data_IF_071040276635
#
_entry.id   IF_071040276635
#
_cell.length_a   1.000
_cell.length_b   1.000
_cell.length_c   1.000
_cell.angle_alpha   90.00
_cell.angle_beta   90.00
_cell.angle_gamma   90.00
#
_symmetry.space_group_name_H-M   'P 1'
#
loop_
_entity.id
_entity.type
_entity.pdbx_description
1 polymer ?
#
# COMPACT_ATOMS: atom_id res chain seq x y z
N UNK A 1 14.13 20.66 41.17
CA UNK A 1 14.21 19.30 41.06
C UNK A 1 13.76 19.61 39.43
N UNK A 2 14.64 19.97 38.46
CA UNK A 2 14.61 19.96 36.83
C UNK A 2 15.96 19.58 36.48
N UNK A 3 16.02 18.32 36.82
CA UNK A 3 16.31 17.33 35.07
C UNK A 3 15.15 16.91 34.66
N UNK A 4 15.87 16.65 33.42
CA UNK A 4 14.55 15.67 32.62
C UNK A 4 15.03 14.23 32.95
N UNK A 5 13.92 13.47 33.26
CA UNK A 5 14.04 12.19 33.87
C UNK A 5 14.82 11.33 32.54
N UNK A 6 14.50 12.12 31.27
CA UNK A 6 15.60 11.03 29.98
C UNK A 6 17.05 11.59 30.33
N UNK A 7 16.99 12.75 30.83
CA UNK A 7 18.59 13.20 30.97
C UNK A 7 19.16 12.25 32.10
N UNK A 8 18.80 12.24 32.87
CA UNK A 8 19.03 11.39 34.28
C UNK A 8 18.82 10.25 33.81
N UNK A 9 18.39 8.92 33.09
CA UNK A 9 18.34 8.06 32.28
C UNK A 9 19.16 7.53 31.20
N UNK A 10 19.84 8.71 30.05
CA UNK A 10 20.42 8.42 29.53
C UNK A 10 21.66 9.59 29.78
N UNK A 11 22.00 9.85 30.75
CA UNK A 11 23.23 11.02 30.72
C UNK A 11 24.36 9.89 30.42
N UNK A 12 24.90 9.04 30.52
CA UNK A 12 26.30 7.95 30.00
C UNK A 12 26.02 8.32 28.54
N UNK A 13 25.21 7.69 27.77
CA UNK A 13 24.61 7.79 26.23
C UNK A 13 24.58 9.14 25.97
N UNK A 14 24.47 10.01 26.53
CA UNK A 14 24.28 11.30 25.91
C UNK A 14 26.12 11.89 25.80
N UNK A 15 27.27 11.53 27.12
CA UNK A 15 28.29 11.70 27.03
C UNK A 15 29.24 10.55 25.77
N UNK A 16 28.76 9.06 26.00
CA UNK A 16 29.56 8.53 25.05
C UNK A 16 28.98 9.39 23.84
N UNK A 17 28.15 9.56 23.45
CA UNK A 17 28.28 10.32 21.70
C UNK A 17 28.47 11.69 21.60
N UNK A 18 28.93 12.24 22.33
CA UNK A 18 29.42 13.29 22.26
C UNK A 18 30.79 13.10 22.04
N UNK A 19 31.51 12.10 22.55
CA UNK A 19 32.82 11.80 22.70
C UNK A 19 33.01 11.17 21.18
N UNK A 20 32.24 10.35 20.66
CA UNK A 20 32.42 9.65 19.19
C UNK A 20 31.79 11.33 18.20
N UNK A 21 31.21 12.11 18.55
CA UNK A 21 30.98 13.06 17.56
C UNK A 21 31.89 13.81 17.33
N UNK A 22 32.89 14.27 18.52
CA UNK A 22 34.10 14.66 18.20
C UNK A 22 35.32 14.21 17.65
N UNK A 23 35.29 13.00 17.44
CA UNK A 23 36.48 11.94 17.27
C UNK A 23 36.09 11.15 15.66
N UNK A 24 34.80 11.62 14.70
CA UNK A 24 34.14 10.62 13.79
C UNK A 24 33.80 11.54 12.75
N UNK A 25 34.46 12.37 12.08
CA UNK A 25 33.95 13.16 11.01
C UNK A 25 34.98 12.19 9.56
N UNK A 26 34.20 10.63 9.32
CA UNK A 26 34.78 10.56 8.13
C UNK A 26 33.61 9.44 7.67
N UNK A 27 32.90 9.60 6.63
CA UNK A 27 32.18 8.56 6.12
C UNK A 27 31.87 7.26 6.37
N UNK A 28 30.57 6.83 6.81
CA UNK A 28 30.87 5.25 7.15
C UNK A 28 29.97 4.36 5.62
N UNK A 29 30.66 4.15 4.56
CA UNK A 29 30.35 3.21 3.71
C UNK A 29 29.70 1.45 4.14
N UNK A 30 28.59 1.30 4.25
CA UNK A 30 28.78 0.24 4.32
C UNK A 30 29.28 -0.97 3.79
N UNK A 31 30.33 -1.37 4.21
CA UNK A 31 30.78 -2.90 3.48
C UNK A 31 29.91 -4.00 3.95
N UNK A 32 29.20 -5.27 3.42
CA UNK A 32 29.25 -5.90 4.36
C UNK A 32 30.65 -7.11 3.93
N UNK A 33 30.81 -7.62 4.91
CA UNK A 33 32.11 -8.55 4.67
C UNK A 33 31.19 -9.98 5.43
N UNK A 34 30.67 -10.91 4.74
CA UNK A 34 30.73 -11.94 5.61
C UNK A 34 31.75 -13.19 5.23
N UNK A 35 32.43 -13.03 6.43
CA UNK A 35 33.64 -14.38 6.65
C UNK A 35 33.21 -15.32 7.32
N UNK A 36 32.88 -16.87 7.40
CA UNK A 36 32.44 -17.51 8.43
C UNK A 36 33.67 -18.40 8.21
N UNK A 37 34.92 -18.26 9.44
CA UNK A 37 35.98 -19.34 9.63
C UNK A 37 35.42 -20.06 10.44
N UNK A 38 35.28 -21.22 10.76
CA UNK A 38 34.51 -21.92 11.48
C UNK A 38 36.17 -22.86 11.92
N UNK A 39 36.36 -22.59 12.93
CA UNK A 39 37.85 -23.19 13.76
C UNK A 39 37.18 -24.10 14.87
N UNK A 40 37.00 -25.46 14.57
CA UNK A 40 36.96 -26.90 15.26
C UNK A 40 37.70 -26.87 16.49
N UNK A 41 37.53 -27.34 17.48
CA UNK A 41 38.40 -27.05 18.38
C UNK A 41 37.64 -28.20 19.86
N UNK A 42 37.11 -29.17 19.44
CA UNK A 42 37.11 -30.64 20.43
C UNK A 42 37.99 -30.52 21.77
N UNK A 43 37.57 -30.30 22.66
CA UNK A 43 38.11 -30.73 24.15
C UNK A 43 37.34 -30.44 25.18
N UNK A 44 36.38 -31.83 25.51
CA UNK A 44 35.73 -32.24 27.03
C UNK A 44 36.46 -31.62 28.19
N UNK A 45 35.99 -31.06 28.92
CA UNK A 45 36.69 -30.39 30.17
C UNK A 45 35.59 -30.57 31.27
N UNK A 46 34.58 -31.44 31.45
CA UNK A 46 34.55 -31.34 32.72
C UNK A 46 35.35 -31.92 33.91
N UNK A 47 35.71 -30.54 34.47
CA UNK A 47 36.72 -30.53 35.29
C UNK A 47 35.62 -29.39 36.68
N UNK A 48 35.26 -30.74 37.89
CA UNK A 48 34.65 -30.24 38.89
C UNK A 48 36.23 -29.71 39.79
N UNK A 49 36.14 -28.45 39.57
CA UNK A 49 36.83 -27.31 40.61
C UNK A 49 36.34 -26.10 40.52
N UNK A 50 36.27 -25.38 41.84
CA UNK A 50 36.28 -24.19 42.34
C UNK A 50 36.67 -23.13 41.48
N UNK A 51 37.13 -23.27 40.03
CA UNK A 51 37.67 -22.47 39.33
C UNK A 51 36.92 -21.74 38.24
N UNK A 52 35.56 -22.95 38.09
CA UNK A 52 34.69 -22.85 37.12
C UNK A 52 33.70 -21.08 37.62
N UNK A 53 33.68 -20.89 38.67
CA UNK A 53 33.20 -19.66 38.98
C UNK A 53 33.23 -18.40 38.39
N UNK A 54 34.17 -18.21 38.23
CA UNK A 54 35.37 -16.97 37.73
C UNK A 54 34.90 -16.98 36.35
N UNK A 55 35.35 -17.86 35.37
CA UNK A 55 35.13 -18.18 33.93
C UNK A 55 33.70 -18.09 33.45
N UNK A 56 32.51 -18.54 34.27
CA UNK A 56 31.31 -18.28 34.26
C UNK A 56 30.63 -16.64 34.22
N UNK A 57 31.38 -15.95 34.92
CA UNK A 57 30.90 -14.78 35.35
C UNK A 57 31.57 -13.74 34.01
N UNK A 58 32.45 -14.21 33.45
CA UNK A 58 32.88 -13.56 32.31
C UNK A 58 32.25 -13.82 31.12
N UNK A 59 31.96 -15.30 31.04
CA UNK A 59 30.96 -15.73 30.06
C UNK A 59 29.73 -15.17 29.95
N UNK A 60 29.02 -15.18 31.23
CA UNK A 60 27.89 -14.35 31.24
C UNK A 60 28.14 -12.99 31.18
N UNK A 61 29.31 -11.94 30.89
CA UNK A 61 29.02 -10.57 31.12
C UNK A 61 29.71 -10.17 29.28
N UNK A 62 30.06 -11.51 29.08
CA UNK A 62 30.51 -11.37 27.21
C UNK A 62 28.94 -11.69 26.32
N UNK A 63 27.91 -12.70 27.26
CA UNK A 63 26.93 -12.62 26.48
C UNK A 63 25.96 -11.67 27.07
N UNK A 64 26.08 -10.95 27.83
CA UNK A 64 25.24 -9.59 28.61
C UNK A 64 25.47 -8.70 27.52
N UNK A 65 26.69 -8.53 27.39
CA UNK A 65 26.88 -7.20 26.49
C UNK A 65 26.71 -7.14 25.18
N UNK A 66 26.98 -9.04 24.60
CA UNK A 66 26.29 -8.55 23.20
C UNK A 66 24.66 -8.95 22.97
N UNK A 67 24.31 -9.00 24.04
CA UNK A 67 22.44 -9.03 23.77
C UNK A 67 22.31 -7.67 23.80
N UNK A 68 22.83 -6.85 24.86
CA UNK A 68 22.89 -5.42 25.33
C UNK A 68 22.96 -4.41 23.86
N UNK A 69 24.55 -4.95 22.79
CA UNK A 69 24.19 -4.08 21.67
C UNK A 69 23.67 -4.53 20.81
N UNK A 70 23.37 -6.00 20.41
CA UNK A 70 21.69 -6.26 19.54
C UNK A 70 20.17 -5.35 20.08
N UNK A 71 20.23 -5.19 21.29
CA UNK A 71 18.62 -5.27 21.67
C UNK A 71 18.72 -3.78 22.53
N UNK A 72 19.29 -3.22 22.83
CA UNK A 72 19.71 -1.60 23.55
C UNK A 72 18.79 -0.51 22.56
N UNK A 73 18.55 -0.78 21.52
CA UNK A 73 17.85 0.18 20.51
C UNK A 73 16.84 -0.55 19.69
N UNK A 74 16.59 -1.75 20.02
CA UNK A 74 15.47 -2.25 19.34
C UNK A 74 14.34 -2.10 18.98
N UNK A 75 13.64 -1.08 20.35
CA UNK A 75 11.96 -0.66 20.65
C UNK A 75 12.74 1.00 20.02
N UNK A 76 13.52 1.44 19.63
CA UNK A 76 13.83 3.19 19.29
C UNK A 76 13.52 2.94 17.58
N UNK A 77 14.12 1.71 16.89
CA UNK A 77 14.41 1.48 15.73
C UNK A 77 12.73 0.89 15.66
N UNK A 78 12.49 0.16 16.03
CA UNK A 78 10.61 -0.52 16.07
C UNK A 78 9.71 0.66 15.80
N UNK A 79 10.26 1.73 16.76
CA UNK A 79 9.07 3.09 17.15
C UNK A 79 9.00 3.73 15.70
N UNK A 80 10.51 3.68 15.09
CA UNK A 80 10.98 4.05 13.78
C UNK A 80 9.98 3.94 12.34
N UNK A 81 10.52 2.36 12.85
CA UNK A 81 9.76 1.73 11.62
C UNK A 81 7.88 1.84 11.47
N UNK A 82 7.67 1.09 12.63
CA UNK A 82 6.12 1.66 12.54
C UNK A 82 5.38 3.01 12.72
N UNK A 83 6.32 3.92 13.05
CA UNK A 83 5.71 5.30 13.04
C UNK A 83 5.67 5.96 11.23
N UNK A 84 7.02 5.35 10.21
CA UNK A 84 7.18 5.52 8.84
C UNK A 84 5.55 4.45 8.35
N UNK A 85 5.43 3.60 8.75
CA UNK A 85 4.50 2.89 8.53
C UNK A 85 3.34 3.44 8.24
N UNK A 86 3.02 3.47 9.77
CA UNK A 86 1.89 4.43 9.90
C UNK A 86 1.16 5.42 8.93
N UNK A 87 2.46 6.64 8.82
CA UNK A 87 2.01 7.86 7.95
C UNK A 87 2.38 7.37 6.60
N UNK A 88 2.79 6.05 5.88
CA UNK A 88 2.59 5.47 4.60
C UNK A 88 1.45 5.16 4.40
N UNK A 89 0.19 4.34 5.53
CA UNK A 89 -0.38 3.59 5.55
C UNK A 89 -1.75 4.65 5.48
N UNK A 90 -1.68 5.93 6.31
CA UNK A 90 -2.71 7.05 5.57
C UNK A 90 -2.84 7.67 4.17
N UNK A 91 -1.78 7.75 3.75
CA UNK A 91 -1.97 7.56 2.34
C UNK A 91 -2.22 6.81 1.56
N UNK A 92 -1.91 5.42 2.16
CA UNK A 92 -2.35 4.32 1.18
C UNK A 92 -4.15 4.33 1.38
N UNK A 93 -4.63 4.50 2.42
CA UNK A 93 -6.25 4.35 2.76
C UNK A 93 -6.57 5.48 1.86
N UNK A 94 -6.32 6.60 1.80
CA UNK A 94 -6.81 7.82 1.03
C UNK A 94 -7.05 7.57 -0.46
N UNK A 95 -5.42 6.80 -1.02
CA UNK A 95 -5.88 6.51 -2.39
C UNK A 95 -6.90 5.49 -2.47
N UNK A 96 -6.90 4.54 -1.82
CA UNK A 96 -7.27 3.01 -1.69
C UNK A 96 -9.12 3.99 -1.90
N UNK A 97 -9.71 4.37 -0.61
CA UNK A 97 -10.69 5.17 -0.57
C UNK A 97 -10.80 6.12 -2.17
N UNK A 98 -10.24 6.57 -2.72
CA UNK A 98 -10.23 7.32 -3.64
C UNK A 98 -10.53 6.27 -5.03
N UNK A 99 -9.75 5.56 -5.19
CA UNK A 99 -9.41 4.74 -6.11
C UNK A 99 -10.32 3.13 -6.57
N UNK A 100 -10.82 3.24 -5.04
CA UNK A 100 -11.52 1.85 -5.29
C UNK A 100 -12.78 1.46 -6.43
N UNK A 101 -13.68 3.16 -6.33
CA UNK A 101 -14.94 2.82 -6.96
C UNK A 101 -14.72 2.58 -8.45
N UNK A 102 -13.53 3.18 -9.23
CA UNK A 102 -13.41 3.51 -10.34
C UNK A 102 -12.60 2.09 -10.86
N UNK A 103 -11.23 1.85 -10.21
CA UNK A 103 -11.10 0.17 -10.23
C UNK A 103 -11.78 -0.93 -9.90
N UNK A 104 -13.00 -1.19 -9.18
CA UNK A 104 -14.21 -1.67 -9.30
C UNK A 104 -14.85 -1.92 -10.62
N UNK A 105 -15.18 -0.55 -10.87
CA UNK A 105 -15.98 -0.85 -12.33
C UNK A 105 -15.35 -1.02 -13.58
N UNK A 106 -13.75 -0.67 -13.35
CA UNK A 106 -13.29 -1.21 -15.02
C UNK A 106 -12.86 -2.91 -14.64
N UNK A 107 -12.77 -3.41 -13.43
CA UNK A 107 -12.67 -4.89 -13.25
C UNK A 107 -13.75 -5.37 -13.86
N UNK A 108 -14.77 -5.06 -13.47
CA UNK A 108 -15.97 -5.77 -13.55
C UNK A 108 -16.36 -5.23 -15.01
N UNK A 109 -16.31 -4.49 -16.03
CA UNK A 109 -16.82 -4.72 -16.92
C UNK A 109 -16.05 -5.26 -17.91
N UNK A 110 -14.17 -4.89 -17.63
CA UNK A 110 -13.68 -5.90 -18.10
C UNK A 110 -13.80 -7.78 -17.83
N UNK A 111 -14.37 -7.95 -16.54
CA UNK A 111 -14.15 -9.31 -15.86
C UNK A 111 -15.90 -10.17 -16.87
N UNK A 112 -16.49 -9.10 -17.05
CA UNK A 112 -17.87 -9.23 -17.49
C UNK A 112 -17.95 -9.91 -19.35
N UNK A 113 -17.17 -8.95 -19.79
CA UNK A 113 -17.15 -8.73 -21.01
C UNK A 113 -16.29 -10.03 -21.67
N UNK A 114 -15.20 -10.27 -20.49
CA UNK A 114 -14.51 -11.50 -20.91
C UNK A 114 -15.20 -12.35 -20.71
N UNK A 115 -16.04 -12.57 -19.67
CA UNK A 115 -16.96 -14.35 -18.97
C UNK A 115 -17.83 -13.95 -20.98
N UNK A 116 -18.25 -13.00 -20.82
CA UNK A 116 -19.31 -13.32 -22.18
C UNK A 116 -18.27 -13.43 -23.40
N UNK A 117 -17.12 -12.97 -23.54
CA UNK A 117 -16.73 -13.15 -24.74
C UNK A 117 -16.34 -14.85 -25.06
N UNK A 118 -15.62 -15.75 -23.70
CA UNK A 118 -15.19 -16.63 -23.50
C UNK A 118 -16.33 -17.60 -23.96
N UNK A 119 -17.82 -17.26 -24.04
CA UNK A 119 -19.23 -18.61 -23.90
C UNK A 119 -18.97 -18.71 -25.46
N UNK A 120 -19.37 -20.03 -25.48
CA UNK A 120 -20.16 -21.23 -26.80
C UNK A 120 -21.05 -20.17 -27.42
N UNK A 121 -20.94 -19.56 -28.61
CA UNK A 121 -22.14 -18.79 -29.69
C UNK A 121 -23.64 -19.69 -29.24
N UNK A 122 -23.74 -20.35 -28.89
CA UNK A 122 -25.19 -21.39 -28.73
C UNK A 122 -26.02 -20.55 -27.24
N UNK A 123 -24.57 -20.46 -26.46
CA UNK A 123 -25.05 -20.08 -24.89
C UNK A 123 -24.89 -18.57 -25.09
N UNK A 124 -24.64 -17.97 -25.76
CA UNK A 124 -24.51 -16.23 -26.26
C UNK A 124 -25.90 -15.99 -26.44
N UNK A 125 -26.10 -17.14 -27.17
CA UNK A 125 -27.61 -16.86 -28.03
C UNK A 125 -29.01 -16.71 -26.96
N UNK A 126 -28.37 -17.51 -26.37
CA UNK A 126 -29.76 -18.00 -25.21
C UNK A 126 -29.73 -16.86 -23.86
N UNK A 127 -28.25 -16.31 -23.44
CA UNK A 127 -28.57 -15.56 -22.97
C UNK A 127 -28.64 -14.00 -23.44
N UNK A 128 -28.30 -13.52 -24.46
CA UNK A 128 -28.67 -12.30 -25.17
C UNK A 128 -29.89 -12.35 -26.35
N UNK A 129 -30.51 -12.74 -26.37
CA UNK A 129 -31.71 -12.97 -27.68
C UNK A 129 -31.46 -11.72 -28.53
N UNK A 130 -31.15 -10.93 -28.70
CA UNK A 130 -30.82 -9.69 -29.67
C UNK A 130 -29.54 -10.07 -29.97
N UNK A 131 -29.32 -9.64 -31.83
CA UNK A 131 -28.28 -9.79 -31.99
C UNK A 131 -27.53 -8.39 -32.26
N UNK A 132 -28.11 -7.49 -32.36
CA UNK A 132 -27.73 -5.77 -31.86
C UNK A 132 -26.69 -5.68 -30.31
N UNK A 133 -27.91 -6.56 -29.63
CA UNK A 133 -26.61 -6.31 -27.64
C UNK A 133 -25.76 -7.50 -27.86
N UNK A 134 -25.95 -8.01 -28.78
CA UNK A 134 -24.46 -9.34 -28.84
C UNK A 134 -23.31 -8.96 -29.41
N UNK A 135 -23.34 -7.89 -30.31
CA UNK A 135 -22.38 -6.78 -31.42
C UNK A 135 -21.94 -5.25 -30.30
N UNK A 136 -22.87 -5.13 -29.20
CA UNK A 136 -22.68 -4.15 -28.31
C UNK A 136 -21.63 -4.81 -27.45
N UNK A 137 -22.04 -6.02 -27.37
CA UNK A 137 -21.03 -6.33 -26.04
C UNK A 137 -19.77 -6.63 -26.39
N UNK A 138 -19.56 -7.41 -27.73
CA UNK A 138 -18.26 -7.57 -28.47
C UNK A 138 -17.51 -6.31 -28.97
N UNK A 139 -18.21 -5.47 -29.05
CA UNK A 139 -17.65 -3.80 -29.63
C UNK A 139 -17.05 -3.44 -27.76
N UNK A 140 -17.80 -3.33 -26.79
CA UNK A 140 -17.53 -3.30 -25.20
C UNK A 140 -16.29 -4.21 -25.00
N UNK A 141 -16.15 -5.68 -25.36
CA UNK A 141 -15.16 -6.08 -25.29
C UNK A 141 -14.12 -6.04 -25.58
N UNK A 142 -13.54 -5.84 -26.61
CA UNK A 142 -12.84 -4.69 -27.58
C UNK A 142 -12.37 -4.11 -27.21
N UNK A 143 -12.91 -2.91 -27.06
CA UNK A 143 -13.10 -1.47 -26.59
C UNK A 143 -11.90 -1.46 -25.17
N UNK A 144 -12.20 -2.42 -24.10
CA UNK A 144 -11.81 -2.48 -22.96
C UNK A 144 -10.69 -3.44 -22.95
N UNK A 145 -10.09 -4.44 -23.93
CA UNK A 145 -9.38 -5.44 -24.01
C UNK A 145 -7.83 -4.63 -24.74
N UNK A 146 -8.58 -3.66 -25.64
CA UNK A 146 -7.30 -3.08 -26.23
C UNK A 146 -6.93 -2.00 -25.35
N UNK A 147 -7.94 -1.71 -24.33
CA UNK A 147 -6.84 -0.77 -23.06
C UNK A 147 -6.15 -1.33 -22.28
N UNK A 148 -4.35 -1.05 -22.28
CA UNK A 148 -3.79 -0.99 -21.34
C UNK A 148 -4.05 -0.56 -19.95
N UNK A 149 -3.43 -2.07 -19.17
CA UNK A 149 -3.26 -1.73 -17.57
C UNK A 149 -2.69 0.09 -17.58
N UNK A 150 -1.88 0.41 -17.87
CA UNK A 150 -1.12 1.40 -17.93
C UNK A 150 -1.99 3.13 -18.31
N UNK A 151 -2.54 2.58 -19.30
CA UNK A 151 -3.40 3.81 -20.08
C UNK A 151 -4.70 4.01 -18.83
N UNK A 152 -5.53 2.95 -18.91
CA UNK A 152 -6.43 3.00 -17.41
C UNK A 152 -6.07 3.61 -16.36
N UNK A 153 -4.59 3.86 -15.81
CA UNK A 153 -4.38 3.90 -15.14
C UNK A 153 -3.98 5.90 -15.11
N UNK A 154 -3.25 5.76 -16.22
CA UNK A 154 -3.13 7.39 -16.85
C UNK A 154 -4.60 8.38 -16.81
N UNK A 155 -5.79 7.58 -17.40
CA UNK A 155 -7.33 8.25 -17.50
C UNK A 155 -7.41 7.58 -15.89
N UNK A 156 -7.26 7.59 -15.29
CA UNK A 156 -7.88 7.51 -13.71
C UNK A 156 -6.88 8.84 -13.15
N UNK A 157 -5.57 8.87 -13.39
CA UNK A 157 -4.77 9.90 -12.58
C UNK A 157 -5.52 11.40 -13.61
N UNK A 158 -5.57 12.00 -14.76
CA UNK A 158 -6.10 12.80 -15.34
C UNK A 158 -7.78 12.94 -15.05
N UNK A 159 -8.41 11.86 -14.84
CA UNK A 159 -9.99 12.42 -13.83
C UNK A 159 -10.11 12.97 -12.39
N UNK A 160 -8.95 12.16 -11.71
CA UNK A 160 -8.59 13.22 -10.47
C UNK A 160 -8.30 14.33 -10.63
N UNK A 161 -7.57 14.95 -11.82
CA UNK A 161 -7.25 16.37 -12.13
C UNK A 161 -8.03 17.20 -12.50
N UNK A 162 -8.89 16.83 -13.23
CA UNK A 162 -10.13 17.16 -13.71
C UNK A 162 -11.16 17.25 -12.49
N UNK A 163 -10.96 16.70 -11.75
CA UNK A 163 -12.51 16.73 -10.62
C UNK A 163 -11.68 17.29 -9.61
N UNK A 164 -10.76 17.93 -9.77
CA UNK A 164 -9.91 18.76 -8.29
C UNK A 164 -10.10 19.90 -9.10
N UNK A 165 -9.60 20.35 -10.35
CA UNK A 165 -9.72 21.67 -10.88
C UNK A 165 -11.52 22.47 -10.62
N UNK A 166 -12.41 21.19 -10.53
CA UNK A 166 -13.73 21.72 -10.59
C UNK A 166 -14.24 22.24 -9.62
N UNK A 167 -13.65 21.69 -8.12
CA UNK A 167 -13.33 22.08 -6.94
C UNK A 167 -13.22 23.31 -6.19
N UNK A 168 -13.62 24.73 -6.48
CA UNK A 168 -13.01 25.50 -5.79
C UNK A 168 -13.60 25.67 -4.12
N UNK A 169 -12.59 25.20 -3.49
CA UNK A 169 -12.06 25.55 -1.97
C UNK A 169 -13.33 26.04 -1.18
N UNK A 170 -14.07 24.98 -0.66
CA UNK A 170 -15.16 25.19 0.11
C UNK A 170 -14.61 25.49 1.58
N UNK A 171 -13.67 26.63 1.86
CA UNK A 171 -13.55 27.33 3.59
C UNK A 171 -14.04 28.56 3.58
N UNK A 172 -15.40 28.88 2.43
CA UNK A 172 -15.95 30.37 3.69
C UNK A 172 -17.45 30.53 3.43
N UNK A 173 -18.20 31.01 4.62
CA UNK A 173 -19.76 30.54 4.82
C UNK A 173 -20.45 31.35 3.81
N UNK A 174 -22.14 30.69 3.85
CA UNK A 174 -23.34 31.42 3.62
C UNK A 174 -23.61 31.73 2.74
N UNK A 175 -24.99 31.36 2.38
CA UNK A 175 -25.80 32.03 1.39
C UNK A 175 -26.13 32.01 0.31
N UNK A 176 -26.60 31.40 -0.70
CA UNK A 176 -27.77 31.85 -1.13
C UNK A 176 -28.04 30.93 -2.72
N UNK A 177 -29.35 31.07 -2.47
CA UNK A 177 -29.94 30.07 -3.54
C UNK A 177 -29.49 30.72 -5.25
N UNK A 178 -29.04 30.03 -5.80
CA UNK A 178 -29.47 30.14 -7.69
C UNK A 178 -29.32 28.35 -8.10
N UNK A 179 -30.23 28.64 -9.15
CA UNK A 179 -30.75 27.37 -9.98
C UNK A 179 -29.97 27.40 -10.50
N UNK A 180 -29.03 26.20 -11.08
CA UNK A 180 -28.55 26.20 -12.59
C UNK A 180 -27.18 25.37 -12.57
N UNK A 181 -27.31 24.44 -11.75
CA UNK A 181 -25.65 23.32 -12.24
C UNK A 181 -26.08 21.88 -12.70
N UNK A 182 -26.16 22.19 -14.03
CA UNK A 182 -27.38 20.67 -13.74
C UNK A 182 -26.99 20.90 -15.71
N UNK A 183 -25.64 20.84 -15.84
CA UNK A 183 -25.03 20.80 -17.51
C UNK A 183 -24.15 20.68 -17.86
N UNK A 184 -23.28 21.06 -17.23
CA UNK A 184 -21.53 20.15 -17.01
C UNK A 184 -20.91 19.08 -16.73
N UNK A 185 -21.48 17.86 -16.16
CA UNK A 185 -21.15 16.77 -16.31
C UNK A 185 -20.90 15.89 -16.97
N UNK A 186 -20.47 16.64 -18.59
CA UNK A 186 -20.40 15.91 -19.67
C UNK A 186 -18.92 15.02 -20.34
N UNK A 187 -17.95 15.60 -19.62
CA UNK A 187 -16.67 15.01 -19.70
C UNK A 187 -16.48 13.89 -18.94
N UNK A 188 -17.78 13.26 -18.91
CA UNK A 188 -17.35 11.79 -18.15
C UNK A 188 -16.29 10.81 -18.59
N UNK A 189 -15.35 10.45 -17.62
CA UNK A 189 -14.37 10.11 -18.30
C UNK A 189 -14.55 8.34 -18.93
N UNK A 190 -13.34 8.16 -19.86
CA UNK A 190 -13.88 7.14 -20.80
C UNK A 190 -13.85 6.06 -19.42
N UNK A 191 -13.42 5.91 -18.90
CA UNK A 191 -13.55 4.44 -17.86
C UNK A 191 -14.94 4.24 -17.15
N UNK A 192 -15.56 5.80 -16.73
CA UNK A 192 -16.63 5.56 -15.99
C UNK A 192 -18.55 5.64 -17.51
N UNK A 193 -17.72 6.21 -18.77
CA UNK A 193 -18.03 5.94 -19.84
C UNK A 193 -18.65 4.26 -20.40
N UNK A 194 -17.86 3.12 -20.61
CA UNK A 194 -17.25 2.16 -20.45
C UNK A 194 -18.31 1.22 -19.57
N UNK A 195 -17.81 1.87 -18.29
CA UNK A 195 -19.01 1.53 -16.99
C UNK A 195 -20.51 1.59 -17.35
N UNK A 196 -20.98 2.59 -17.59
CA UNK A 196 -21.90 2.94 -17.73
C UNK A 196 -23.00 2.53 -18.89
N UNK A 197 -22.17 2.02 -20.12
CA UNK A 197 -22.38 1.02 -21.21
C UNK A 197 -22.90 -0.36 -20.96
N UNK A 198 -21.93 -0.64 -20.28
CA UNK A 198 -22.03 -2.20 -19.83
C UNK A 198 -23.09 -2.10 -18.39
N UNK A 199 -23.59 -1.06 -17.69
CA UNK A 199 -24.74 -1.18 -17.19
C UNK A 199 -26.40 -1.20 -18.16
N UNK A 200 -26.28 -0.18 -19.07
CA UNK A 200 -27.43 -0.26 -19.95
C UNK A 200 -27.85 -1.24 -20.66
N UNK A 201 -26.40 -2.20 -21.24
CA UNK A 201 -26.55 -3.35 -21.57
C UNK A 201 -27.46 -4.38 -20.50
N UNK A 202 -26.37 -4.01 -19.01
CA UNK A 202 -27.20 -5.53 -18.46
C UNK A 202 -28.79 -4.98 -17.87
N UNK A 203 -29.49 -3.63 -18.42
CA UNK A 203 -30.43 -3.46 -18.26
C UNK A 203 -31.23 -4.37 -18.92
N UNK A 204 -30.57 -4.11 -20.62
CA UNK A 204 -31.64 -4.39 -21.54
C UNK A 204 -31.81 -6.34 -21.92
N UNK A 205 -30.57 -6.86 -20.60
CA UNK A 205 -30.10 -8.06 -20.47
C UNK A 205 -30.59 -8.86 -18.72
N UNK A 206 -31.93 -8.95 -19.09
CA UNK A 206 -32.50 -9.16 -17.41
C UNK A 206 -31.89 -10.84 -17.41
N UNK A 207 -31.61 -11.44 -18.17
CA UNK A 207 -30.71 -12.51 -17.84
C UNK A 207 -29.29 -12.80 -17.62
N UNK A 208 -29.14 -11.91 -17.46
CA UNK A 208 -27.27 -11.35 -16.82
C UNK A 208 -27.54 -10.89 -15.28
N UNK A 209 -27.39 -11.73 -14.34
CA UNK A 209 -27.53 -10.68 -13.21
C UNK A 209 -25.83 -10.70 -13.05
N UNK A 210 -25.57 -8.70 -12.40
CA UNK A 210 -24.59 -8.85 -12.08
C UNK A 210 -24.87 -8.16 -10.55
N UNK A 211 -24.19 -8.50 -9.80
CA UNK A 211 -24.36 -8.04 -8.72
C UNK A 211 -23.00 -6.85 -8.51
N UNK A 212 -24.02 -5.57 -9.26
CA UNK A 212 -23.36 -4.53 -9.26
C UNK A 212 -22.93 -3.87 -7.44
N UNK A 213 -22.49 -3.47 -6.89
CA UNK A 213 -22.14 -3.33 -5.28
C UNK A 213 -22.89 -1.99 -5.57
N UNK A 214 -23.81 -1.85 -5.54
CA UNK A 214 -24.81 -0.68 -5.22
C UNK A 214 -24.57 -0.59 -3.54
N UNK A 215 -23.32 0.16 -3.13
CA UNK A 215 -24.08 0.47 -1.57
C UNK A 215 -24.23 2.21 -1.47
N UNK A 216 -25.28 2.21 -0.91
CA UNK A 216 -25.54 3.84 -0.30
C UNK A 216 -24.50 4.51 0.10
#
# INVERSE_FOLDING_TARGET
MEGSLAEELYSESLQFSKLKLEQGSTQITINRHDEGDMQDGDGSLWGDSDEEKFEKSSDLDREWQRRHDQFHTMGYRDGIIAGKEASAQEGFNAGFKQSFPSGYNWGLVRGVTSALACLPDELKEMLIKTQENRAKFQDLHESVHSLSTTDALRFFHDDILTNKAVEPREHAETSSSISGLQEHRADSCRLENLSRELQSLLLETPAIQVHLAVHK
#
